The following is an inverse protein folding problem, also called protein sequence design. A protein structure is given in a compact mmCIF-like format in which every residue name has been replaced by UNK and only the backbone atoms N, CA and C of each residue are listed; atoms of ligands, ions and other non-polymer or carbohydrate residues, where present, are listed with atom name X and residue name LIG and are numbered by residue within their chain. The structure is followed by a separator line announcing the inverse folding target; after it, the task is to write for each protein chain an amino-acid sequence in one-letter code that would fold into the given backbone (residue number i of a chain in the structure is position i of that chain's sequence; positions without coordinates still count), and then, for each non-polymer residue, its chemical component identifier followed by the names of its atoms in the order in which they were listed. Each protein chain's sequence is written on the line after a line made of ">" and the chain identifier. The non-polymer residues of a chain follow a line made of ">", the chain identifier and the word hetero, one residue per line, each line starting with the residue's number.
data_IF_840319769165
#
_entry.id   IF_840319769165
#
_cell.length_a   1.000
_cell.length_b   1.000
_cell.length_c   1.000
_cell.angle_alpha   90.00
_cell.angle_beta   90.00
_cell.angle_gamma   90.00
#
_symmetry.space_group_name_H-M   'P 1'
#
loop_
_entity.id
_entity.type
_entity.pdbx_description
1 polymer ?
#
# COMPACT_ATOMS: atom_id res chain seq x y z
N UNK A 1 -49.57 51.30 27.45
CA UNK A 1 -48.68 51.89 26.62
C UNK A 1 -48.84 51.78 25.39
N UNK A 2 -48.96 53.09 24.38
CA UNK A 2 -49.32 53.03 22.64
C UNK A 2 -47.69 52.72 22.06
N UNK A 3 -47.67 51.74 21.48
CA UNK A 3 -46.53 51.68 20.79
C UNK A 3 -46.52 52.36 19.71
N UNK A 4 -44.63 53.18 20.00
CA UNK A 4 -44.03 53.96 18.68
C UNK A 4 -44.58 53.55 17.42
N UNK A 5 -44.60 52.54 17.10
CA UNK A 5 -45.20 51.81 15.92
C UNK A 5 -46.23 51.97 15.24
N UNK A 6 -47.36 52.83 15.93
CA UNK A 6 -48.11 53.33 15.77
C UNK A 6 -48.87 54.61 15.20
N UNK A 7 -47.97 55.90 15.01
CA UNK A 7 -47.89 57.28 15.04
C UNK A 7 -47.76 56.96 13.34
N UNK A 8 -47.82 57.98 12.60
CA UNK A 8 -48.11 57.90 11.42
C UNK A 8 -46.70 58.80 11.11
N UNK A 9 -46.29 60.21 11.76
CA UNK A 9 -45.34 60.60 11.63
C UNK A 9 -43.73 60.32 12.30
N UNK A 10 -43.97 59.01 12.80
CA UNK A 10 -42.92 58.21 13.46
C UNK A 10 -42.31 57.08 12.08
N UNK A 11 -43.57 56.38 11.63
CA UNK A 11 -43.29 56.04 10.60
C UNK A 11 -42.81 56.64 9.15
N UNK A 12 -42.46 57.86 8.92
CA UNK A 12 -42.03 58.85 8.01
C UNK A 12 -40.66 59.22 8.25
N UNK A 13 -40.09 59.51 9.24
CA UNK A 13 -39.22 59.59 10.01
C UNK A 13 -38.08 58.23 10.42
N UNK A 14 -38.34 57.33 10.72
CA UNK A 14 -37.67 56.00 10.56
C UNK A 14 -37.94 55.33 9.07
N UNK A 15 -38.46 55.87 8.27
CA UNK A 15 -38.82 55.01 7.03
C UNK A 15 -37.17 55.01 6.13
N UNK A 16 -36.22 55.84 6.15
CA UNK A 16 -35.22 56.12 5.69
C UNK A 16 -34.54 55.15 6.67
N UNK A 17 -34.00 54.98 7.92
CA UNK A 17 -33.04 54.01 8.69
C UNK A 17 -33.69 52.84 8.14
N UNK A 18 -35.01 52.14 8.17
CA UNK A 18 -35.50 50.73 7.63
C UNK A 18 -34.98 50.18 6.30
N UNK A 19 -35.49 51.26 5.08
CA UNK A 19 -34.81 51.00 3.50
C UNK A 19 -33.00 50.77 3.49
N UNK A 20 -32.53 51.71 5.02
CA UNK A 20 -30.76 51.29 5.29
C UNK A 20 -30.28 49.87 5.64
N UNK A 21 -31.55 49.26 6.44
CA UNK A 21 -31.31 48.17 7.20
C UNK A 21 -31.60 46.65 6.38
N UNK A 22 -32.58 47.60 5.52
CA UNK A 22 -33.36 46.77 4.21
C UNK A 22 -32.32 46.25 2.97
N UNK A 23 -32.04 47.42 2.94
CA UNK A 23 -30.35 47.61 1.82
C UNK A 23 -29.51 46.86 2.21
N UNK A 24 -29.17 47.25 3.32
CA UNK A 24 -28.14 46.05 4.15
C UNK A 24 -28.22 44.55 4.15
N UNK A 25 -29.33 44.58 4.27
CA UNK A 25 -29.54 42.97 4.67
C UNK A 25 -29.67 42.14 3.24
N UNK A 26 -30.15 43.09 2.62
CA UNK A 26 -30.46 42.14 1.11
C UNK A 26 -28.79 42.11 0.49
N UNK A 27 -28.24 43.65 0.56
CA UNK A 27 -26.54 43.14 0.28
C UNK A 27 -25.76 41.75 0.93
N UNK A 28 -26.08 42.13 2.16
CA UNK A 28 -25.32 40.72 2.87
C UNK A 28 -26.08 39.32 3.09
N UNK A 29 -27.59 39.31 2.38
CA UNK A 29 -27.95 37.83 1.74
C UNK A 29 -27.59 37.43 0.24
N UNK A 30 -27.60 38.57 -0.23
CA UNK A 30 -26.42 38.45 -1.86
C UNK A 30 -25.30 37.75 -1.56
N UNK A 31 -24.71 38.58 -0.95
CA UNK A 31 -23.32 38.04 -1.08
C UNK A 31 -23.03 36.61 0.13
N UNK A 32 -23.64 36.46 0.48
CA UNK A 32 -24.14 34.80 1.23
C UNK A 32 -24.73 33.96 0.59
N UNK A 33 -25.38 34.42 -0.50
CA UNK A 33 -25.99 33.58 -1.60
C UNK A 33 -24.55 32.74 -2.84
N UNK A 34 -24.00 34.08 -3.31
CA UNK A 34 -22.77 33.92 -3.58
C UNK A 34 -21.97 33.11 -3.29
N UNK A 35 -21.59 33.28 -1.81
CA UNK A 35 -20.61 32.31 -0.94
C UNK A 35 -21.09 30.98 -1.21
N UNK A 36 -22.72 30.53 -1.13
CA UNK A 36 -22.94 29.74 -1.09
C UNK A 36 -22.91 28.23 -2.11
N UNK A 37 -23.34 29.33 -3.12
CA UNK A 37 -23.20 28.85 -4.92
C UNK A 37 -21.60 28.97 -5.19
N UNK A 38 -20.54 29.70 -4.47
CA UNK A 38 -19.27 29.19 -4.93
C UNK A 38 -18.61 27.84 -4.13
N UNK A 39 -19.26 27.65 -2.77
CA UNK A 39 -19.10 26.56 -2.34
C UNK A 39 -19.32 25.40 -2.92
N UNK A 40 -21.07 25.37 -3.38
CA UNK A 40 -21.64 24.24 -4.26
C UNK A 40 -21.10 23.83 -5.23
N UNK A 41 -20.25 24.74 -5.84
CA UNK A 41 -19.56 24.79 -7.45
C UNK A 41 -18.25 23.92 -7.00
N UNK A 42 -17.06 24.32 -5.78
CA UNK A 42 -16.45 23.78 -5.53
C UNK A 42 -16.48 22.45 -4.88
N UNK A 43 -17.56 22.12 -4.19
CA UNK A 43 -18.44 21.04 -3.97
C UNK A 43 -18.66 19.70 -4.93
N UNK A 44 -19.14 20.55 -6.50
CA UNK A 44 -19.51 19.71 -7.18
C UNK A 44 -18.10 19.15 -7.97
N UNK A 45 -17.30 19.67 -7.98
CA UNK A 45 -15.87 19.89 -8.77
C UNK A 45 -15.40 18.81 -7.61
N UNK A 46 -14.69 18.58 -6.59
CA UNK A 46 -14.18 17.82 -5.59
C UNK A 46 -15.02 16.64 -5.97
N UNK A 47 -15.92 16.34 -5.44
CA UNK A 47 -17.33 15.39 -5.87
C UNK A 47 -16.93 14.37 -7.76
N UNK A 48 -16.94 15.57 -8.44
CA UNK A 48 -16.30 14.89 -9.71
C UNK A 48 -15.15 14.69 -9.92
N UNK A 49 -13.93 15.25 -8.90
CA UNK A 49 -12.71 14.81 -9.08
C UNK A 49 -12.37 13.00 -7.91
N UNK A 50 -13.33 13.28 -6.92
CA UNK A 50 -13.46 12.33 -6.37
C UNK A 50 -14.17 11.09 -6.52
N UNK A 51 -15.15 10.78 -7.66
CA UNK A 51 -15.83 10.06 -8.64
C UNK A 51 -14.10 9.07 -9.80
N UNK A 52 -13.36 10.05 -10.26
CA UNK A 52 -12.31 9.38 -10.83
C UNK A 52 -11.54 8.52 -9.72
N UNK A 53 -11.01 9.13 -8.90
CA UNK A 53 -10.67 8.64 -7.66
C UNK A 53 -11.48 7.13 -7.02
N UNK A 54 -12.37 7.17 -6.99
CA UNK A 54 -13.09 6.51 -6.52
C UNK A 54 -13.39 5.18 -7.66
N UNK A 55 -13.29 5.19 -8.73
CA UNK A 55 -13.22 3.97 -9.98
C UNK A 55 -12.06 3.65 -9.40
N UNK A 56 -11.14 4.31 -9.73
CA UNK A 56 -9.42 3.29 -9.24
C UNK A 56 -9.47 3.00 -7.56
N UNK A 57 -9.93 3.61 -6.63
CA UNK A 57 -9.26 3.50 -5.33
C UNK A 57 -10.54 3.26 -4.63
N UNK A 58 -12.16 2.68 -4.66
CA UNK A 58 -13.03 2.67 -4.07
C UNK A 58 -13.09 0.98 -3.54
N UNK A 59 -14.09 0.10 -2.41
CA UNK A 59 -14.01 -0.53 -2.09
C UNK A 59 -13.91 -1.99 -2.69
N UNK A 60 -13.97 -1.87 -3.97
CA UNK A 60 -14.13 -3.26 -4.77
C UNK A 60 -13.48 -4.02 -4.91
N UNK A 61 -13.28 -5.06 -4.05
CA UNK A 61 -12.09 -6.17 -3.63
C UNK A 61 -10.77 -6.04 -2.61
N UNK A 62 -11.36 -5.00 -1.62
CA UNK A 62 -10.37 -5.53 -0.56
C UNK A 62 -11.45 -5.47 0.71
N UNK A 63 -10.81 -5.63 1.95
CA UNK A 63 -11.58 -5.53 3.33
C UNK A 63 -11.36 -3.83 4.11
N UNK A 64 -11.16 -2.71 3.20
CA UNK A 64 -11.06 -1.27 3.72
C UNK A 64 -10.76 -0.25 2.50
N UNK A 65 -10.64 0.72 2.88
CA UNK A 65 -10.18 2.03 2.52
C UNK A 65 -8.87 2.27 1.37
N UNK A 66 -8.94 2.27 -0.03
CA UNK A 66 -7.52 1.78 -0.42
C UNK A 66 -6.74 3.21 -0.17
N UNK A 67 -7.52 4.35 -0.41
CA UNK A 67 -7.03 5.66 -0.05
C UNK A 67 -5.90 5.68 1.83
N UNK A 68 -4.65 5.63 1.50
CA UNK A 68 -4.29 5.93 2.60
C UNK A 68 -3.94 7.36 3.54
N UNK A 69 -4.02 7.66 4.41
CA UNK A 69 -4.52 8.76 4.71
C UNK A 69 -2.82 9.36 5.33
N UNK A 70 -2.62 10.78 5.11
CA UNK A 70 -1.53 11.70 5.50
C UNK A 70 -0.69 10.67 6.37
N UNK A 71 -1.80 10.85 7.45
CA UNK A 71 -1.02 10.51 8.95
C UNK A 71 -0.69 8.66 8.56
N UNK A 72 -1.31 8.16 8.02
CA UNK A 72 -1.29 6.82 7.83
C UNK A 72 0.54 6.74 6.90
N UNK A 73 0.24 7.65 5.84
CA UNK A 73 1.86 7.85 5.11
C UNK A 73 2.87 8.01 5.97
N UNK A 74 2.66 9.49 6.52
CA UNK A 74 3.65 9.32 7.83
C UNK A 74 4.53 8.80 8.81
N UNK A 75 3.88 7.59 9.48
CA UNK A 75 3.43 6.99 10.01
C UNK A 75 4.21 5.92 9.47
N UNK A 76 3.99 5.39 8.21
CA UNK A 76 5.00 4.34 7.50
C UNK A 76 6.22 4.96 7.09
N UNK A 77 6.55 5.79 6.80
CA UNK A 77 7.81 6.85 6.36
C UNK A 77 8.45 6.33 7.52
N UNK A 78 8.01 6.96 8.71
CA UNK A 78 8.90 6.59 10.09
C UNK A 78 8.99 5.22 10.27
N UNK A 79 8.30 4.43 10.02
CA UNK A 79 8.82 3.01 10.70
C UNK A 79 9.81 2.79 9.33
N UNK A 80 9.50 2.76 8.41
CA UNK A 80 10.51 2.33 6.85
C UNK A 80 11.77 3.03 7.31
N UNK A 81 11.96 4.51 8.13
CA UNK A 81 13.07 4.86 8.14
C UNK A 81 13.69 4.38 9.56
N UNK A 82 13.30 4.23 10.57
CA UNK A 82 13.37 3.29 11.36
C UNK A 82 14.27 1.80 10.85
N UNK A 83 13.97 0.90 10.56
CA UNK A 83 14.38 -0.30 9.66
C UNK A 83 15.46 -0.11 8.88
N UNK A 84 15.37 0.63 7.99
CA UNK A 84 16.54 1.07 6.62
C UNK A 84 17.75 1.46 7.39
N UNK A 85 17.09 2.71 8.46
CA UNK A 85 18.42 3.55 8.81
C UNK A 85 18.61 4.65 8.06
N UNK A 86 17.25 5.18 7.08
CA UNK A 86 17.57 5.62 5.96
C UNK A 86 17.22 7.60 6.66
N UNK A 87 17.74 8.51 6.35
CA UNK A 87 17.55 9.67 7.23
C UNK A 87 16.84 10.66 5.94
N UNK A 88 16.89 9.89 4.76
CA UNK A 88 16.03 10.89 3.68
C UNK A 88 14.91 11.13 3.10
N UNK A 89 14.93 11.64 2.19
CA UNK A 89 12.88 12.26 1.67
C UNK A 89 12.86 10.52 0.88
N UNK A 90 14.06 9.48 0.42
CA UNK A 90 14.03 8.56 -0.29
C UNK A 90 13.08 7.56 0.58
N UNK A 91 12.70 7.35 1.35
CA UNK A 91 11.41 6.56 2.02
C UNK A 91 10.18 7.17 1.67
N UNK A 92 9.86 7.89 1.70
CA UNK A 92 8.74 8.44 1.28
C UNK A 92 8.62 8.59 -0.01
N UNK A 93 9.18 8.50 -0.73
CA UNK A 93 9.21 9.00 -2.58
C UNK A 93 9.25 7.30 -2.76
N UNK A 94 10.00 6.04 -1.85
CA UNK A 94 9.65 4.70 -2.20
C UNK A 94 8.36 4.53 -1.84
N UNK A 95 7.36 4.71 -0.91
CA UNK A 95 6.17 4.17 -0.36
C UNK A 95 5.11 4.96 -1.69
N UNK A 96 5.50 6.13 -1.95
CA UNK A 96 4.79 6.85 -3.20
C UNK A 96 4.64 6.02 -4.56
N UNK A 97 5.81 5.98 -4.28
CA UNK A 97 6.38 4.55 -6.00
C UNK A 97 5.48 3.42 -5.25
N UNK A 98 5.35 2.98 -4.02
CA UNK A 98 4.89 1.67 -4.01
C UNK A 98 3.02 1.50 -3.86
N UNK A 99 2.88 2.64 -3.21
CA UNK A 99 1.23 2.86 -3.53
C UNK A 99 1.31 2.71 -5.39
N UNK A 100 1.82 3.69 -5.93
CA UNK A 100 1.71 3.81 -7.11
C UNK A 100 1.28 2.61 -8.22
N UNK A 101 2.73 1.54 -7.86
CA UNK A 101 2.80 -0.10 -8.57
C UNK A 101 1.42 -0.39 -7.53
N UNK A 102 1.12 -0.60 -6.54
CA UNK A 102 -0.03 -1.17 -5.78
C UNK A 102 -1.44 -1.31 -6.32
N UNK A 103 -1.61 0.32 -7.08
CA UNK A 103 -3.07 0.50 -7.41
C UNK A 103 -2.97 -0.32 -8.87
N UNK A 104 -1.66 0.31 -9.55
CA UNK A 104 -1.72 -0.58 -11.15
C UNK A 104 -2.05 -1.86 -11.41
N UNK A 105 -1.30 -2.69 -10.46
CA UNK A 105 -1.28 -4.02 -10.76
C UNK A 105 -2.68 -4.73 -10.34
N UNK A 106 -3.21 -3.99 -8.93
CA UNK A 106 -4.71 -4.42 -8.50
C UNK A 106 -5.82 -4.03 -10.01
N UNK A 107 -4.90 -2.99 -10.50
CA UNK A 107 -6.12 -2.52 -11.39
C UNK A 107 -6.20 -3.79 -12.94
N UNK A 108 -4.95 -4.37 -13.12
CA UNK A 108 -4.43 -5.24 -14.38
C UNK A 108 -4.51 -6.47 -13.55
N UNK A 109 -4.26 -6.78 -12.64
CA UNK A 109 -4.22 -7.64 -12.65
C UNK A 109 -5.83 -8.53 -11.85
N UNK A 110 -5.80 -10.02 -11.79
CA UNK A 110 -6.63 -10.35 -11.60
C UNK A 110 -6.60 -11.48 -10.00
N UNK A 111 -7.96 -11.13 -8.78
CA UNK A 111 -7.96 -11.46 -7.95
C UNK A 111 -7.47 -10.23 -7.32
N UNK A 112 -7.06 -10.15 -5.95
CA UNK A 112 -6.62 -9.01 -4.87
C UNK A 112 -5.06 -8.99 -4.11
N UNK A 113 -4.34 -8.42 -3.44
CA UNK A 113 -3.81 -8.63 -2.66
C UNK A 113 -3.87 -8.57 -1.01
N UNK A 114 -2.72 -9.85 -0.40
CA UNK A 114 -3.30 -9.87 0.96
C UNK A 114 -2.89 -8.54 1.58
N UNK A 115 -3.44 -8.20 2.95
CA UNK A 115 -2.71 -7.26 3.95
C UNK A 115 -3.32 -6.31 3.80
N UNK A 116 -3.26 -5.17 4.53
CA UNK A 116 -3.68 -3.23 4.48
C UNK A 116 -2.88 -2.51 3.14
N UNK A 117 -3.29 -1.71 2.72
CA UNK A 117 -2.58 -0.85 2.18
C UNK A 117 -0.85 -0.33 2.86
N UNK A 118 -1.16 -0.51 3.95
CA UNK A 118 -0.04 0.10 4.12
C UNK A 118 1.60 -1.08 4.90
N UNK A 119 0.64 -2.30 4.92
CA UNK A 119 1.64 -3.54 4.81
C UNK A 119 2.09 -4.03 3.21
N UNK A 120 1.18 -3.89 1.95
CA UNK A 120 2.11 -3.95 1.00
C UNK A 120 3.07 -2.87 0.91
N UNK A 121 2.60 -1.59 0.78
CA UNK A 121 3.29 -0.33 0.28
C UNK A 121 5.01 -0.71 1.82
N UNK A 122 4.34 -0.49 2.68
CA UNK A 122 5.77 -0.70 3.74
C UNK A 122 7.05 -1.96 3.24
N UNK A 123 6.20 -3.10 3.09
CA UNK A 123 6.95 -4.29 2.20
C UNK A 123 7.91 -3.65 1.22
N UNK A 124 6.85 -3.64 0.31
CA UNK A 124 7.62 -2.84 -1.53
C UNK A 124 8.90 -1.88 -1.07
N UNK A 125 8.50 -0.77 -0.21
CA UNK A 125 9.49 0.18 0.28
C UNK A 125 10.68 0.05 0.85
N UNK A 126 10.31 -0.86 1.99
CA UNK A 126 11.71 -1.66 2.81
C UNK A 126 12.73 -2.39 2.20
N UNK A 127 11.81 -3.69 1.23
CA UNK A 127 13.11 -4.49 0.75
C UNK A 127 14.39 -3.98 0.22
N UNK A 128 13.59 -3.08 -1.22
CA UNK A 128 14.40 -2.65 -1.50
C UNK A 128 16.03 -1.75 -1.23
N UNK A 129 15.51 -1.19 0.03
CA UNK A 129 16.42 0.28 0.96
C UNK A 129 17.60 -0.60 1.62
N UNK A 130 16.95 -1.84 2.01
CA UNK A 130 18.01 -2.60 3.18
C UNK A 130 18.62 -3.59 2.29
N UNK A 131 18.90 -3.17 0.80
CA UNK A 131 19.96 -3.89 -0.23
C UNK A 131 19.95 -5.13 -0.39
N UNK A 132 19.24 -6.28 -0.31
CA UNK A 132 19.53 -7.39 -0.21
C UNK A 132 20.31 -7.84 -0.78
N UNK A 133 21.45 -9.33 -0.49
CA UNK A 133 22.92 -9.21 -1.25
C UNK A 133 22.87 -10.34 -2.48
N UNK A 134 21.84 -10.16 -2.68
CA UNK A 134 21.63 -10.95 -4.02
C UNK A 134 20.48 -10.65 -4.73
N UNK A 135 19.47 -11.19 -5.95
CA UNK A 135 18.56 -11.26 -6.89
C UNK A 135 17.64 -12.50 -6.38
N UNK A 136 18.11 -12.89 -5.44
CA UNK A 136 17.16 -14.37 -5.63
C UNK A 136 16.17 -13.96 -4.51
N UNK A 137 14.68 -14.12 -5.14
CA UNK A 137 13.57 -13.70 -4.47
C UNK A 137 12.72 -14.88 -4.01
N UNK A 138 12.70 -14.89 -2.86
CA UNK A 138 11.47 -16.37 -2.68
C UNK A 138 9.97 -15.67 -1.87
N UNK A 139 9.03 -15.89 -2.47
CA UNK A 139 7.73 -15.70 -1.72
C UNK A 139 7.08 -17.07 -1.32
N UNK A 140 6.49 -17.23 0.08
CA UNK A 140 6.10 -18.42 0.18
C UNK A 140 4.37 -17.62 0.45
N UNK A 141 3.26 -17.91 -0.32
CA UNK A 141 1.83 -17.49 0.15
C UNK A 141 1.80 -16.67 -0.59
N UNK A 142 1.65 -16.69 -2.22
CA UNK A 142 1.58 -15.58 -3.06
C UNK A 142 0.33 -15.19 -3.07
N UNK A 143 -0.36 -16.23 -2.73
CA UNK A 143 -2.35 -16.16 -3.25
C UNK A 143 -2.54 -15.68 -4.73
N UNK A 144 -2.65 -14.48 -5.03
CA UNK A 144 -2.52 -14.19 -6.79
C UNK A 144 -1.26 -13.75 -7.58
N UNK A 145 0.28 -13.47 -6.46
CA UNK A 145 1.24 -13.30 -7.20
C UNK A 145 1.31 -11.67 -7.53
N UNK A 146 0.64 -10.94 -6.64
CA UNK A 146 0.40 -9.14 -7.45
C UNK A 146 1.13 -8.46 -6.09
N UNK A 147 1.79 -9.12 -5.21
CA UNK A 147 2.69 -8.42 -4.58
C UNK A 147 4.40 -8.89 -4.77
N UNK A 148 4.62 -10.56 -5.42
CA UNK A 148 5.61 -10.65 -5.95
C UNK A 148 6.01 -9.70 -7.01
N UNK A 149 4.99 -9.96 -8.43
CA UNK A 149 4.96 -8.47 -9.51
C UNK A 149 5.47 -7.21 -8.99
N UNK A 150 4.43 -6.72 -7.70
CA UNK A 150 4.74 -5.21 -7.79
C UNK A 150 6.51 -5.56 -7.22
N UNK A 151 7.21 -6.30 -5.94
CA UNK A 151 8.29 -6.19 -5.69
C UNK A 151 9.06 -6.02 -6.56
N UNK A 152 9.31 -7.32 -7.77
CA UNK A 152 10.05 -7.08 -8.84
C UNK A 152 10.64 -6.09 -9.84
N UNK A 153 9.48 -4.87 -9.94
CA UNK A 153 9.31 -3.35 -10.17
C UNK A 153 10.63 -2.64 -9.21
N UNK A 154 10.13 -2.38 -8.05
CA UNK A 154 10.73 -2.06 -7.04
C UNK A 154 12.25 -2.40 -6.81
N UNK A 155 12.60 -3.60 -6.69
CA UNK A 155 13.86 -4.00 -7.01
C UNK A 155 14.82 -3.97 -8.34
N UNK A 156 13.82 -4.03 -9.46
CA UNK A 156 14.59 -3.52 -10.63
C UNK A 156 14.62 -1.82 -10.76
N UNK A 157 13.93 -1.28 -10.18
CA UNK A 157 13.97 0.13 -10.28
C UNK A 157 15.47 0.58 -9.55
N UNK A 158 15.69 -0.14 -8.40
CA UNK A 158 16.89 -0.24 -7.40
C UNK A 158 17.89 -0.51 -8.05
N UNK A 159 17.86 -1.30 -9.72
CA UNK A 159 19.25 -2.14 -9.97
C UNK A 159 19.34 -3.24 -10.25
N UNK A 160 18.15 -3.96 -8.88
CA UNK A 160 18.39 -5.46 -9.27
C UNK A 160 17.22 -6.28 -9.35
N UNK A 161 18.42 -7.13 -10.47
CA UNK A 161 17.06 -8.14 -11.37
C UNK A 161 16.90 -9.58 -10.57
N UNK A 162 15.42 -9.19 -10.30
CA UNK A 162 14.87 -10.34 -9.16
C UNK A 162 14.74 -12.11 -10.08
N UNK A 163 14.98 -12.88 -9.97
CA UNK A 163 15.12 -13.99 -9.76
C UNK A 163 14.30 -14.89 -9.52
N UNK A 164 13.18 -15.09 -9.43
CA UNK A 164 11.63 -15.28 -8.47
C UNK A 164 11.43 -16.88 -8.33
N UNK A 165 11.12 -17.41 -6.94
CA UNK A 165 10.67 -18.45 -6.85
C UNK A 165 9.19 -17.96 -5.98
N UNK A 166 8.33 -18.75 -6.01
CA UNK A 166 6.50 -18.64 -5.83
C UNK A 166 6.77 -19.74 -5.04
N UNK A 167 6.16 -20.34 -3.87
CA UNK A 167 5.72 -21.18 -3.07
C UNK A 167 4.18 -20.75 -2.89
N UNK A 168 3.55 -21.75 -3.36
CA UNK A 168 1.92 -21.89 -3.00
C UNK A 168 1.33 -23.41 -3.43
N UNK A 169 0.17 -24.04 -2.82
CA UNK A 169 -0.48 -24.93 -3.30
C UNK A 169 -0.95 -24.83 -4.75
N UNK A 170 -1.33 -23.86 -5.05
CA UNK A 170 -2.10 -23.28 -6.22
C UNK A 170 -3.09 -24.41 -7.01
N UNK A 171 -4.20 -24.68 -5.82
CA UNK A 171 -4.78 -26.09 -5.95
C UNK A 171 -6.28 -25.51 -6.31
N UNK A 172 -6.36 -23.89 -6.52
CA UNK A 172 -8.20 -23.70 -5.91
C UNK A 172 -8.31 -22.66 -6.57
N UNK A 173 -9.44 -22.70 -7.27
CA UNK A 173 -9.71 -20.72 -7.71
C UNK A 173 -10.09 -19.57 -6.96
N UNK A 174 -9.62 -18.69 -6.69
CA UNK A 174 -9.12 -17.90 -7.37
C UNK A 174 -7.49 -18.14 -7.70
N UNK A 175 -6.55 -19.17 -6.98
CA UNK A 175 -5.37 -18.74 -6.77
C UNK A 175 -5.06 -19.81 -7.56
N UNK A 176 -4.67 -19.93 -8.98
CA UNK A 176 -4.14 -20.77 -10.04
C UNK A 176 -2.89 -20.60 -10.58
N UNK A 177 -2.39 -21.45 -10.54
CA UNK A 177 -0.66 -20.93 -11.11
C UNK A 177 -1.05 -20.33 -12.58
N UNK A 178 -2.04 -20.42 -13.43
CA UNK A 178 -2.18 -19.58 -14.88
C UNK A 178 -2.38 -18.18 -14.20
N UNK A 179 -3.08 -17.69 -13.34
CA UNK A 179 -3.68 -16.37 -12.80
C UNK A 179 -2.15 -15.89 -12.54
N UNK A 180 -1.54 -16.85 -11.13
CA UNK A 180 -0.09 -16.03 -11.04
C UNK A 180 0.65 -15.74 -11.98
N UNK A 181 0.84 -16.64 -12.86
CA UNK A 181 1.65 -16.52 -14.24
C UNK A 181 1.48 -15.31 -15.13
N UNK A 182 0.22 -15.00 -15.14
CA UNK A 182 -0.40 -13.33 -15.89
C UNK A 182 -0.17 -12.52 -14.84
N UNK A 183 -0.51 -12.67 -13.82
CA UNK A 183 -0.17 -11.56 -12.77
C UNK A 183 1.80 -10.91 -12.43
N UNK A 184 2.18 -12.05 -12.44
CA UNK A 184 3.64 -11.53 -12.34
C UNK A 184 4.14 -10.88 -13.95
N UNK A 185 3.55 -11.36 -15.21
CA UNK A 185 3.56 -10.89 -16.17
C UNK A 185 4.21 -9.08 -16.33
N UNK A 186 2.70 -8.55 -15.15
CA UNK A 186 2.47 -7.66 -15.03
C UNK A 186 4.26 -6.64 -14.23
N UNK A 187 4.73 -7.49 -13.45
CA UNK A 187 6.32 -7.48 -13.31
C UNK A 187 6.95 -6.52 -14.56
N UNK A 188 6.60 -6.37 -15.39
CA UNK A 188 7.56 -6.21 -16.36
C UNK A 188 9.07 -7.47 -16.69
N UNK A 189 9.41 -8.08 -15.98
CA UNK A 189 9.57 -9.72 -16.18
C UNK A 189 10.20 -9.54 -17.60
N UNK A 190 11.18 -9.66 -18.74
CA UNK A 190 11.59 -9.63 -19.87
C UNK A 190 11.37 -10.74 -20.40
N UNK A 191 10.05 -11.81 -20.32
CA UNK A 191 9.49 -12.87 -21.06
C UNK A 191 10.01 -14.37 -20.60
N UNK A 192 11.50 -14.47 -20.36
CA UNK A 192 12.20 -15.35 -20.13
C UNK A 192 11.71 -16.28 -18.78
N UNK A 193 11.12 -17.52 -19.36
CA UNK A 193 10.78 -18.42 -18.54
C UNK A 193 11.46 -18.92 -17.11
N UNK A 194 12.66 -18.63 -17.25
CA UNK A 194 13.85 -18.99 -16.06
C UNK A 194 13.99 -17.78 -15.07
N UNK A 195 13.09 -16.54 -15.44
CA UNK A 195 12.85 -15.76 -13.82
C UNK A 195 11.95 -15.66 -13.17
N UNK A 196 11.12 -16.80 -13.27
CA UNK A 196 10.08 -17.18 -12.31
C UNK A 196 10.01 -18.51 -12.35
N UNK A 197 10.08 -19.05 -11.21
CA UNK A 197 10.24 -20.67 -10.74
C UNK A 197 8.93 -20.80 -9.66
N UNK A 198 8.15 -21.76 -10.19
CA UNK A 198 6.67 -21.84 -9.32
C UNK A 198 6.98 -23.23 -9.31
N UNK A 199 6.97 -23.38 -7.30
CA UNK A 199 7.00 -24.69 -6.72
C UNK A 199 5.24 -24.90 -6.31
N UNK A 200 4.91 -25.22 -7.35
CA UNK A 200 3.67 -25.63 -6.69
C UNK A 200 3.08 -26.91 -5.08
N UNK A 201 2.49 -26.30 -4.21
CA UNK A 201 2.70 -27.14 -2.93
C UNK A 201 2.70 -26.82 -1.52
N UNK A 202 2.53 -27.02 -0.42
CA UNK A 202 2.72 -26.44 0.94
C UNK A 202 4.46 -26.13 1.61
N UNK A 203 4.80 -25.14 1.79
CA UNK A 203 6.18 -24.99 1.82
C UNK A 203 6.77 -26.33 3.37
N UNK A 204 5.63 -26.72 3.97
CA UNK A 204 5.33 -27.73 4.82
C UNK A 204 6.06 -29.31 3.91
N UNK A 205 6.26 -29.10 2.83
CA UNK A 205 5.78 -30.29 2.23
C UNK A 205 7.49 -30.90 2.17
N UNK A 206 7.93 -31.60 2.21
CA UNK A 206 9.59 -31.92 1.87
C UNK A 206 10.24 -31.61 0.37
N UNK A 207 9.50 -32.74 -0.49
CA UNK A 207 9.38 -32.20 -2.03
C UNK A 207 9.30 -31.42 -2.59
N UNK A 208 8.27 -30.04 -1.75
CA UNK A 208 9.01 -28.72 -2.14
C UNK A 208 10.23 -27.92 -1.72
N UNK A 209 10.15 -28.38 -0.51
CA UNK A 209 11.86 -27.30 0.08
C UNK A 209 12.72 -28.21 -0.65
N UNK A 210 12.87 -29.64 -1.14
CA UNK A 210 13.71 -29.90 -2.11
C UNK A 210 14.16 -29.19 -3.18
N UNK A 211 13.05 -28.97 -3.88
CA UNK A 211 12.95 -28.27 -5.25
C UNK A 211 13.12 -26.70 -4.94
N UNK A 212 13.30 -26.19 -4.07
CA UNK A 212 13.60 -24.48 -3.79
C UNK A 212 14.92 -24.25 -3.43
N UNK A 213 15.75 -25.37 -2.21
CA UNK A 213 17.12 -25.64 -2.09
C UNK A 213 18.25 -25.39 -2.59
N UNK A 214 18.13 -25.92 -3.72
CA UNK A 214 19.26 -25.74 -4.72
C UNK A 214 20.06 -23.96 -5.08
N UNK A 215 18.88 -23.65 -4.25
CA UNK A 215 19.91 -21.63 -3.56
C UNK A 215 19.71 -21.07 -2.71
N UNK A 216 20.28 -20.22 -2.17
CA UNK A 216 20.21 -19.03 -0.85
C UNK A 216 19.91 -17.53 -1.99
N UNK A 217 18.07 -17.81 -1.02
CA UNK A 217 17.61 -16.40 -1.26
C UNK A 217 17.98 -14.96 -1.17
N UNK A 218 18.10 -13.91 -1.13
CA UNK A 218 18.25 -12.81 -0.78
C UNK A 218 17.57 -11.91 -0.41
N UNK A 219 16.26 -12.36 -0.59
CA UNK A 219 14.81 -11.72 -0.02
C UNK A 219 14.02 -13.20 0.01
N UNK A 220 13.04 -13.07 1.33
CA UNK A 220 12.48 -13.94 1.87
C UNK A 220 11.20 -13.23 2.08
N UNK A 221 10.17 -13.17 1.28
CA UNK A 221 8.72 -13.27 2.08
C UNK A 221 7.93 -14.24 2.56
N UNK A 222 7.56 -13.91 3.77
CA UNK A 222 6.47 -15.62 4.04
C UNK A 222 5.54 -14.65 4.61
N UNK A 223 4.64 -15.53 3.91
CA UNK A 223 2.88 -14.94 4.44
C UNK A 223 2.28 -16.26 4.97
N UNK A 224 1.67 -15.53 6.26
CA UNK A 224 1.13 -17.23 6.75
C UNK A 224 2.12 -18.01 8.23
N UNK A 225 1.33 -18.86 8.81
CA UNK A 225 2.36 -19.63 9.30
C UNK A 225 2.92 -20.62 8.70
N UNK A 226 4.51 -20.64 8.99
CA UNK A 226 5.35 -21.31 8.07
C UNK A 226 6.45 -22.04 9.04
N UNK A 227 7.12 -23.49 8.99
CA UNK A 227 8.44 -22.89 9.54
C UNK A 227 9.61 -21.97 9.24
N UNK A 228 9.55 -21.55 9.71
CA UNK A 228 11.02 -19.82 10.12
C UNK A 228 12.08 -21.01 10.54
N UNK A 229 12.54 -21.80 10.75
CA UNK A 229 13.64 -22.77 10.84
C UNK A 229 14.28 -23.14 9.49
N UNK A 230 13.28 -23.63 8.71
CA UNK A 230 13.75 -24.16 7.18
C UNK A 230 13.65 -22.83 6.55
N UNK A 231 13.28 -21.54 6.87
CA UNK A 231 12.93 -20.61 6.02
C UNK A 231 14.68 -20.04 6.30
N UNK A 232 14.78 -19.87 7.94
CA UNK A 232 16.35 -19.44 7.78
C UNK A 232 17.29 -20.20 6.67
N UNK A 233 17.26 -21.38 6.54
CA UNK A 233 18.33 -22.47 5.82
C UNK A 233 18.25 -21.95 4.53
N UNK A 234 17.08 -21.43 4.15
CA UNK A 234 17.40 -20.68 2.67
C UNK A 234 17.92 -19.40 2.67
N UNK A 235 18.29 -18.89 3.43
CA UNK A 235 17.92 -17.52 3.49
C UNK A 235 19.83 -17.19 2.79
N UNK A 236 20.31 -16.64 1.88
CA UNK A 236 21.70 -16.18 1.75
C UNK A 236 22.46 -15.45 3.15
N UNK A 237 23.08 -15.61 3.52
CA UNK A 237 23.68 -14.70 4.24
C UNK A 237 23.81 -13.07 4.27
N UNK A 238 23.12 -12.17 5.16
CA UNK A 238 23.05 -11.02 4.54
C UNK A 238 21.64 -10.98 4.59
N UNK A 239 20.49 -11.89 4.15
CA UNK A 239 19.22 -11.90 3.47
C UNK A 239 18.93 -11.27 4.15
N UNK A 240 17.55 -10.65 3.68
CA UNK A 240 16.12 -9.88 4.05
C UNK A 240 14.68 -11.24 4.06
N UNK A 241 14.87 -10.92 5.27
CA UNK A 241 13.61 -11.78 5.43
C UNK A 241 12.27 -11.14 6.06
N UNK A 242 11.22 -11.02 5.54
CA UNK A 242 10.60 -10.68 5.64
C UNK A 242 9.02 -11.14 6.54
N UNK A 243 8.53 -11.27 7.75
CA UNK A 243 7.49 -11.87 8.20
C UNK A 243 6.13 -11.52 8.46
N UNK A 244 5.36 -11.75 7.69
CA UNK A 244 3.82 -11.25 8.24
C UNK A 244 3.16 -11.41 9.67
N UNK A 245 2.39 -10.61 9.79
CA UNK A 245 1.36 -10.47 11.15
C UNK A 245 1.34 -12.24 11.85
N UNK A 246 0.93 -13.27 11.25
CA UNK A 246 0.85 -14.36 11.48
C UNK A 246 2.16 -15.54 11.67
N UNK A 247 3.10 -14.91 11.35
CA UNK A 247 4.56 -15.61 11.53
C UNK A 247 4.70 -15.65 13.07
N UNK A 248 5.03 -17.15 13.32
CA UNK A 248 5.39 -17.70 14.44
C UNK A 248 7.16 -16.72 15.32
N UNK A 249 7.29 -17.40 16.16
CA UNK A 249 8.74 -17.15 17.11
C UNK A 249 9.74 -16.90 15.94
N UNK A 250 10.74 -16.07 16.01
CA UNK A 250 11.46 -15.93 14.85
C UNK A 250 12.46 -16.79 15.69
N UNK A 251 13.60 -17.71 14.69
CA UNK A 251 14.04 -18.49 15.33
C UNK A 251 15.37 -17.72 15.55
N UNK A 252 16.31 -18.50 16.42
CA UNK A 252 17.91 -18.13 16.21
C UNK A 252 18.08 -18.19 14.72
N UNK A 253 19.49 -17.41 14.37
CA UNK A 253 19.99 -16.64 13.13
C UNK A 253 19.38 -15.79 12.46
N UNK A 254 18.23 -15.48 12.72
CA UNK A 254 17.53 -14.40 12.40
C UNK A 254 17.30 -12.93 13.27
N UNK A 255 18.88 -11.53 13.03
CA UNK A 255 18.29 -10.87 13.69
C UNK A 255 17.47 -9.87 13.27
N UNK A 256 16.35 -9.71 14.13
CA UNK A 256 15.64 -8.32 13.94
C UNK A 256 15.70 -7.21 13.53
N UNK A 257 15.44 -6.67 12.56
CA UNK A 257 15.69 -4.69 12.07
C UNK A 257 14.48 -4.20 12.72
N UNK A 258 13.31 -4.62 12.69
CA UNK A 258 12.23 -3.98 13.38
C UNK A 258 11.02 -4.37 12.74
N UNK A 259 9.83 -3.39 13.15
CA UNK A 259 8.37 -3.56 12.06
C UNK A 259 8.29 -2.27 11.18
N UNK A 260 7.24 -2.68 10.03
CA UNK A 260 7.08 -1.52 9.28
C UNK A 260 5.58 -2.44 9.38
N UNK A 261 4.06 -1.12 9.46
CA UNK A 261 2.82 -1.97 9.33
C UNK A 261 2.65 -3.15 10.06
N UNK A 262 2.10 -4.30 9.88
CA UNK A 262 1.95 -5.43 10.45
C UNK A 262 3.35 -6.37 10.22
N UNK A 263 4.46 -6.14 9.07
CA UNK A 263 5.81 -6.92 8.95
C UNK A 263 7.04 -6.70 10.08
N UNK A 264 7.58 -8.06 10.15
CA UNK A 264 8.29 -8.15 11.00
C UNK A 264 9.74 -8.60 9.91
N UNK A 265 10.59 -7.46 9.93
CA UNK A 265 12.12 -7.06 9.14
C UNK A 265 13.15 -7.92 10.22
N UNK A 266 13.40 -9.15 9.05
CA UNK A 266 15.10 -9.69 9.84
C UNK A 266 16.12 -9.76 8.84
N UNK A 267 17.52 -9.64 9.34
CA UNK A 267 18.45 -9.82 8.19
C UNK A 267 19.13 -11.28 9.01
N UNK A 268 18.92 -11.90 7.69
CA UNK A 268 20.25 -13.51 8.21
C UNK A 268 21.48 -13.18 8.52
N UNK A 269 21.92 -14.09 9.54
CA UNK A 269 23.42 -13.86 9.87
C UNK A 269 24.11 -14.20 8.75
N UNK A 270 25.31 -13.10 8.64
CA UNK A 270 26.02 -13.73 7.99
C UNK A 270 27.14 -14.87 7.81
N UNK A 271 27.64 -15.31 6.94
CA UNK A 271 28.23 -16.54 6.96
C UNK A 271 29.65 -16.18 8.20
N UNK A 272 29.92 -16.78 9.02
CA UNK A 272 31.25 -16.65 9.79
C UNK A 272 32.50 -16.96 9.15
#
# INVERSE_FOLDING_TARGET
>A
MPSLLSNRLAKRVLRPAFALVEQRMERVTTAFQADLDALHHEVADLRRQSYGLGLLLDQAGRDGHRMPTATQVDTLVREVRAVTGDGGERARHDITIAYRHLVAVEALGAGGLAGTVSDVCGRLATVPLLAPPNGDVLEIGTLHGLFAAALQRMLRRDGVEARLTIVDPLDTSPTREEVVRGNLALGGGNGSADAVRIARGGFGDADVRERISDRRYGVIVVNGDHDLAAVRDLAAPGAVVVLGSDAGARPAGLTGLGRVADSVYCRAAAAS
#
